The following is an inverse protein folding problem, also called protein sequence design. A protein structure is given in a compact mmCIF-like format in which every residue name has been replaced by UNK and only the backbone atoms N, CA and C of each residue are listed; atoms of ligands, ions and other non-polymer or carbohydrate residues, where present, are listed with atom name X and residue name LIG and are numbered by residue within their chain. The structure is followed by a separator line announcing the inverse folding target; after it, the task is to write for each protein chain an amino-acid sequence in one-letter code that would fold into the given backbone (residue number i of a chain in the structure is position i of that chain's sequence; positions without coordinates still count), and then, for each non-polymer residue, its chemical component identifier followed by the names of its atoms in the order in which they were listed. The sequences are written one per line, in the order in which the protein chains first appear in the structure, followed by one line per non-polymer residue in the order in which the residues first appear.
data_IF_720896456262
#
_entry.id   IF_720896456262
#
_cell.length_a   1.000
_cell.length_b   1.000
_cell.length_c   1.000
_cell.angle_alpha   90.00
_cell.angle_beta   90.00
_cell.angle_gamma   90.00
#
_symmetry.space_group_name_H-M   'P 1'
#
loop_
_entity.id
_entity.type
_entity.pdbx_description
1 polymer ?
#
# COMPACT_ATOMS: atom_id res chain seq x y z
N UNK A 1 -11.90 16.39 22.26
CA UNK A 1 -12.63 15.03 21.79
C UNK A 1 -13.63 16.00 20.72
N UNK A 2 -12.77 16.02 19.61
CA UNK A 2 -13.50 16.69 18.19
C UNK A 2 -14.18 15.39 17.42
N UNK A 3 -15.54 15.36 17.22
CA UNK A 3 -15.93 14.22 16.77
C UNK A 3 -15.67 14.26 15.29
N UNK A 4 -14.67 13.46 15.16
CA UNK A 4 -14.02 13.13 13.93
C UNK A 4 -15.80 12.21 13.30
N UNK A 5 -16.48 12.69 12.57
CA UNK A 5 -17.59 11.66 11.61
C UNK A 5 -17.16 10.66 11.21
N UNK A 6 -17.72 9.54 11.78
CA UNK A 6 -17.68 8.29 11.66
C UNK A 6 -18.16 8.27 10.14
N UNK A 7 -16.75 8.31 9.31
CA UNK A 7 -16.56 7.61 8.16
C UNK A 7 -16.61 6.35 8.27
N UNK A 8 -17.06 5.29 7.38
CA UNK A 8 -17.07 4.12 6.90
C UNK A 8 -15.36 3.56 6.97
N UNK A 9 -15.69 3.13 7.62
CA UNK A 9 -13.67 2.51 7.68
C UNK A 9 -13.74 1.93 6.27
N UNK A 10 -12.55 1.85 5.39
CA UNK A 10 -12.09 2.06 4.65
C UNK A 10 -10.63 0.06 4.46
N UNK A 11 -11.43 -0.64 3.65
CA UNK A 11 -10.26 -1.66 3.64
C UNK A 11 -9.65 -2.38 2.31
N UNK A 12 -8.81 -2.48 1.87
CA UNK A 12 -8.45 -3.24 0.83
C UNK A 12 -7.33 -3.80 0.76
N UNK A 13 -6.75 -4.76 -0.70
CA UNK A 13 -6.02 -5.63 -0.37
C UNK A 13 -4.96 -4.86 -1.96
N UNK A 14 -3.79 -5.54 -1.41
CA UNK A 14 -2.62 -4.86 -2.63
C UNK A 14 -1.87 -6.24 -3.49
N UNK A 15 -2.00 -6.07 -4.85
CA UNK A 15 -1.64 -6.83 -5.20
C UNK A 15 0.28 -6.77 -6.34
N UNK A 16 0.34 -7.66 -6.76
CA UNK A 16 1.73 -7.13 -7.96
C UNK A 16 1.11 -8.04 -9.58
N UNK A 17 1.48 -7.36 -10.50
CA UNK A 17 0.42 -7.79 -11.64
C UNK A 17 1.83 -9.25 -12.05
N UNK A 18 1.12 -10.54 -12.29
CA UNK A 18 2.06 -11.71 -12.91
C UNK A 18 2.70 -11.53 -13.65
N UNK A 19 3.86 -12.32 -13.89
CA UNK A 19 5.21 -12.38 -14.84
C UNK A 19 4.36 -13.98 -15.62
N UNK A 20 3.91 -14.77 -15.34
CA UNK A 20 3.91 -15.80 -16.02
C UNK A 20 1.88 -16.23 -16.33
N UNK A 21 1.68 -17.16 -16.98
CA UNK A 21 0.34 -17.77 -17.53
C UNK A 21 -0.20 -18.49 -15.86
N UNK A 22 0.45 -18.77 -15.75
CA UNK A 22 0.69 -20.00 -14.28
C UNK A 22 0.46 -18.43 -12.84
N UNK A 23 1.32 -17.43 -12.90
CA UNK A 23 0.83 -16.77 -11.64
C UNK A 23 -0.22 -15.82 -11.94
N UNK A 24 -0.44 -15.61 -13.68
CA UNK A 24 -2.13 -14.91 -13.78
C UNK A 24 -3.16 -16.16 -12.97
N UNK A 25 -3.55 -17.00 -13.17
CA UNK A 25 -4.34 -17.97 -12.57
C UNK A 25 -4.87 -17.78 -11.84
N UNK A 26 -3.27 -17.89 -10.92
CA UNK A 26 -3.11 -17.73 -9.34
C UNK A 26 -3.72 -16.90 -8.61
N UNK A 27 -3.43 -15.48 -9.57
CA UNK A 27 -3.53 -14.09 -9.02
C UNK A 27 -5.55 -14.37 -9.33
N UNK A 28 -5.79 -14.66 -10.38
CA UNK A 28 -7.35 -14.57 -10.16
C UNK A 28 -7.88 -15.32 -9.49
N UNK A 29 -7.29 -16.29 -8.96
CA UNK A 29 -7.93 -17.09 -7.71
C UNK A 29 -7.67 -16.25 -5.87
N UNK A 30 -6.51 -15.79 -5.84
CA UNK A 30 -6.64 -15.02 -5.02
C UNK A 30 -7.80 -13.58 -5.01
N UNK A 31 -7.58 -13.37 -6.46
CA UNK A 31 -8.71 -12.17 -5.96
C UNK A 31 -9.90 -12.41 -5.98
N UNK A 32 -10.20 -13.39 -6.27
CA UNK A 32 -11.69 -13.84 -6.43
C UNK A 32 -11.61 -14.35 -4.86
N UNK A 33 -11.19 -14.63 -4.05
CA UNK A 33 -11.31 -15.21 -2.52
C UNK A 33 -11.48 -14.03 -2.14
N UNK A 34 -10.49 -12.72 -2.32
CA UNK A 34 -10.27 -11.68 -1.31
C UNK A 34 -11.53 -10.70 -1.71
N UNK A 35 -12.32 -10.55 -2.92
CA UNK A 35 -13.43 -10.50 -3.29
C UNK A 35 -14.15 -10.80 -2.29
N UNK A 36 -14.43 -11.80 -2.15
CA UNK A 36 -15.75 -12.67 -1.37
C UNK A 36 -15.97 -11.75 0.29
N UNK A 37 -14.45 -10.76 0.24
CA UNK A 37 -14.74 -10.19 1.99
C UNK A 37 -15.19 -9.22 1.58
N UNK A 38 -15.72 -8.57 0.64
CA UNK A 38 -16.35 -6.84 0.40
C UNK A 38 -15.27 -5.83 0.52
N UNK A 39 -14.13 -5.47 0.08
CA UNK A 39 -13.01 -4.68 0.27
C UNK A 39 -13.60 -3.63 -0.64
N UNK A 40 -12.90 -2.19 -0.25
CA UNK A 40 -13.70 -0.62 -0.75
C UNK A 40 -12.81 -1.16 -2.40
N UNK A 41 -11.35 -1.29 -2.11
CA UNK A 41 -10.79 -1.60 -3.53
C UNK A 41 -9.43 -2.66 -3.60
N UNK A 42 -9.20 -2.77 -4.43
CA UNK A 42 -8.00 -3.23 -4.43
C UNK A 42 -6.87 -2.00 -5.09
N UNK A 43 -5.87 -2.51 -4.70
CA UNK A 43 -4.64 -1.99 -5.34
C UNK A 43 -3.54 -2.87 -6.09
N UNK A 44 -2.85 -2.13 -7.47
CA UNK A 44 -2.06 -2.82 -8.17
C UNK A 44 -1.07 -2.40 -8.23
N UNK A 45 0.34 -2.85 -8.04
CA UNK A 45 1.16 -1.77 -7.81
C UNK A 45 2.46 -1.93 -9.45
N UNK A 46 3.24 -1.00 -9.29
CA UNK A 46 3.90 -0.46 -10.67
C UNK A 46 5.63 -0.84 -10.27
N UNK A 47 5.51 -1.82 -11.70
CA UNK A 47 6.84 -2.17 -11.39
C UNK A 47 7.66 -0.98 -12.29
N UNK A 48 9.37 -1.09 -11.98
CA UNK A 48 10.02 -0.35 -12.92
C UNK A 48 10.51 -0.61 -14.16
N UNK A 49 10.19 -0.26 -15.25
CA UNK A 49 10.21 -0.10 -16.68
C UNK A 49 8.65 -0.63 -17.35
N UNK A 50 8.94 -0.04 -18.51
CA UNK A 50 7.69 0.09 -19.70
C UNK A 50 6.50 -1.40 -19.60
N UNK A 51 7.74 -2.79 -19.62
CA UNK A 51 6.12 -4.00 -20.00
C UNK A 51 5.71 -3.99 -18.43
N UNK A 52 6.03 -3.29 -17.86
CA UNK A 52 5.29 -3.52 -16.23
C UNK A 52 4.27 -2.57 -16.17
N UNK A 53 4.24 -1.45 -16.79
CA UNK A 53 3.09 -0.53 -17.45
C UNK A 53 1.82 -0.83 -18.06
N UNK A 54 2.06 -1.99 -18.89
CA UNK A 54 1.11 -2.63 -19.16
C UNK A 54 0.68 -3.53 -18.67
N UNK A 55 0.89 -4.17 -17.74
CA UNK A 55 1.15 -5.58 -17.27
C UNK A 55 -0.13 -5.32 -15.65
N UNK A 56 0.09 -3.68 -15.13
CA UNK A 56 -0.11 -2.80 -14.10
C UNK A 56 -1.95 -2.47 -14.49
N UNK A 57 -1.93 -1.94 -16.08
CA UNK A 57 -3.28 -1.82 -16.70
C UNK A 57 -4.17 -2.78 -16.77
N UNK A 58 -3.38 -4.31 -17.21
CA UNK A 58 -3.73 -4.81 -18.27
C UNK A 58 -4.89 -5.83 -16.31
N UNK A 59 -4.12 -5.71 -15.49
CA UNK A 59 -4.03 -6.01 -14.39
C UNK A 59 -5.25 -5.71 -13.25
N UNK A 60 -5.54 -4.08 -13.38
CA UNK A 60 -6.63 -3.24 -13.08
C UNK A 60 -7.71 -3.38 -13.39
N UNK A 61 -7.66 -3.46 -14.75
CA UNK A 61 -8.88 -3.72 -15.81
C UNK A 61 -9.83 -5.24 -15.15
N UNK A 62 -8.60 -6.11 -15.72
CA UNK A 62 -8.77 -7.62 -15.28
C UNK A 62 -9.62 -8.31 -13.54
N UNK A 63 -9.42 -7.09 -12.92
CA UNK A 63 -9.88 -7.13 -11.38
C UNK A 63 -11.04 -6.61 -11.52
N UNK A 64 -11.34 -5.48 -12.18
CA UNK A 64 -12.82 -4.64 -11.89
C UNK A 64 -14.02 -5.30 -12.97
N UNK A 65 -13.23 -6.02 -14.04
CA UNK A 65 -14.31 -6.80 -14.89
C UNK A 65 -14.74 -7.87 -14.43
N UNK A 66 -13.79 -9.00 -13.33
CA UNK A 66 -14.00 -10.15 -13.02
C UNK A 66 -14.40 -9.90 -11.66
N UNK A 67 -14.30 -9.05 -10.54
CA UNK A 67 -14.52 -9.04 -9.47
C UNK A 67 -15.70 -8.01 -8.97
N UNK A 68 -16.03 -7.21 -9.95
CA UNK A 68 -16.77 -5.67 -9.55
C UNK A 68 -16.41 -4.81 -9.05
N UNK A 69 -15.00 -5.23 -7.92
CA UNK A 69 -14.19 -4.46 -7.02
C UNK A 69 -13.47 -3.14 -7.72
N UNK A 70 -13.34 -2.15 -7.10
CA UNK A 70 -12.79 -1.11 -7.72
C UNK A 70 -11.53 -1.25 -7.41
N UNK A 71 -10.37 -0.42 -8.64
CA UNK A 71 -8.85 -1.10 -8.54
C UNK A 71 -8.10 0.30 -8.99
N UNK A 72 -7.14 0.31 -7.76
CA UNK A 72 -6.45 1.53 -8.10
C UNK A 72 -5.19 0.95 -8.73
N UNK A 73 -4.17 1.33 -9.90
CA UNK A 73 -3.13 1.44 -10.22
C UNK A 73 -2.12 2.11 -9.47
N UNK A 74 -0.95 1.97 -8.89
CA UNK A 74 0.15 2.33 -8.42
C UNK A 74 0.52 3.23 -9.94
N UNK A 75 0.77 4.37 -9.77
CA UNK A 75 1.84 5.28 -10.52
C UNK A 75 2.73 5.68 -10.18
N UNK A 76 3.75 5.78 -10.92
CA UNK A 76 5.52 6.17 -10.42
C UNK A 76 6.18 7.51 -11.34
N UNK A 77 6.27 8.32 -11.26
CA UNK A 77 7.19 8.80 -11.76
C UNK A 77 8.37 8.85 -12.39
N UNK A 78 9.39 8.09 -11.99
CA UNK A 78 10.83 8.04 -12.08
C UNK A 78 11.07 7.02 -13.19
N UNK A 79 11.69 7.43 -14.60
CA UNK A 79 11.85 6.90 -15.43
C UNK A 79 10.80 7.68 -16.52
N UNK A 80 10.07 8.48 -15.63
CA UNK A 80 8.58 8.85 -16.99
C UNK A 80 8.88 10.00 -17.51
N UNK A 81 8.53 10.73 -18.70
CA UNK A 81 8.16 11.64 -19.47
C UNK A 81 6.99 12.46 -18.85
N UNK A 82 6.86 13.47 -19.21
CA UNK A 82 5.24 14.81 -18.95
C UNK A 82 4.42 13.81 -19.78
N UNK A 83 4.54 13.48 -21.18
CA UNK A 83 3.98 12.83 -22.23
C UNK A 83 3.42 11.28 -21.87
N UNK A 84 4.65 10.58 -21.16
CA UNK A 84 4.56 9.32 -20.60
C UNK A 84 3.16 9.20 -19.59
N UNK A 85 3.14 9.99 -18.99
CA UNK A 85 2.48 10.26 -17.42
C UNK A 85 0.44 10.92 -17.99
N UNK A 86 0.28 11.52 -18.88
CA UNK A 86 -0.30 12.12 -19.51
C UNK A 86 -1.21 11.05 -20.23
N UNK A 87 -0.57 10.35 -21.21
CA UNK A 87 -0.76 9.13 -21.75
C UNK A 87 -1.47 8.10 -20.81
N UNK A 88 -0.63 7.73 -19.71
CA UNK A 88 -1.09 6.75 -18.61
C UNK A 88 -2.63 6.82 -18.13
N UNK A 89 -2.05 8.63 -17.32
CA UNK A 89 -3.70 9.13 -17.01
C UNK A 89 -4.94 9.47 -17.72
N UNK A 90 -5.15 9.82 -19.02
CA UNK A 90 -5.69 9.79 -19.80
C UNK A 90 -6.60 8.19 -20.17
N UNK A 91 -5.86 7.05 -20.26
CA UNK A 91 -6.01 5.62 -20.42
C UNK A 91 -6.59 5.46 -19.28
N UNK A 92 -6.29 5.64 -17.86
CA UNK A 92 -7.05 5.13 -16.77
C UNK A 92 -8.15 6.09 -16.78
N UNK A 93 -8.37 7.33 -17.14
CA UNK A 93 -9.74 8.15 -17.39
C UNK A 93 -10.66 7.31 -18.39
N UNK A 94 -9.99 7.23 -19.58
CA UNK A 94 -11.01 6.25 -20.61
C UNK A 94 -11.96 5.03 -20.02
N UNK A 95 -11.02 4.30 -19.21
CA UNK A 95 -11.17 2.90 -18.25
C UNK A 95 -11.90 3.46 -17.23
N UNK A 96 -12.24 4.56 -17.03
CA UNK A 96 -13.45 5.29 -16.06
C UNK A 96 -12.62 4.75 -14.74
N UNK A 97 -11.36 4.50 -14.68
CA UNK A 97 -10.63 4.51 -12.81
C UNK A 97 -10.36 5.67 -12.60
N UNK A 98 -10.59 6.11 -11.23
CA UNK A 98 -10.43 6.96 -10.30
C UNK A 98 -10.03 7.60 -9.46
N UNK A 99 -9.49 6.25 -8.89
CA UNK A 99 -8.20 6.11 -7.64
C UNK A 99 -7.18 5.72 -7.81
N UNK A 100 -5.95 5.97 -7.63
CA UNK A 100 -4.80 6.37 -8.44
C UNK A 100 -3.77 6.10 -6.46
N UNK A 101 -2.37 5.03 -6.97
CA UNK A 101 -1.96 5.35 -5.55
C UNK A 101 -0.24 6.35 -6.28
N UNK A 102 -0.37 7.39 -5.83
CA UNK A 102 0.83 8.12 -6.67
C UNK A 102 2.49 7.82 -5.40
N UNK A 103 3.05 7.32 -6.72
CA UNK A 103 4.66 6.46 -5.68
C UNK A 103 5.68 7.77 -6.57
N UNK A 104 6.68 7.64 -5.70
CA UNK A 104 7.98 8.08 -6.48
C UNK A 104 8.48 7.19 -7.52
N UNK A 105 8.41 5.76 -7.11
CA UNK A 105 9.41 4.54 -7.12
C UNK A 105 10.65 4.17 -7.18
N UNK A 106 11.36 3.56 -7.35
CA UNK A 106 12.68 3.22 -7.11
C UNK A 106 13.22 3.33 -8.38
N UNK A 107 14.54 4.16 -8.18
CA UNK A 107 15.79 3.65 -9.88
C UNK A 107 16.27 2.85 -9.55
N UNK A 108 15.91 2.26 -11.04
CA UNK A 108 16.56 1.15 -11.02
C UNK A 108 17.75 1.05 -11.14
N UNK A 109 18.90 -0.08 -10.69
CA UNK A 109 20.33 -0.23 -10.47
C UNK A 109 21.15 0.40 -11.92
N UNK A 110 22.03 1.58 -11.90
CA UNK A 110 22.92 1.96 -13.17
C UNK A 110 21.57 2.48 -14.09
N UNK A 111 20.57 3.77 -13.63
CA UNK A 111 19.93 4.19 -14.25
C UNK A 111 20.50 5.63 -14.44
N UNK A 112 20.70 6.38 -15.78
CA UNK A 112 21.29 7.71 -15.78
C UNK A 112 20.14 8.87 -16.13
N UNK A 113 18.52 8.37 -15.31
CA UNK A 113 17.94 9.69 -15.41
C UNK A 113 16.92 9.44 -14.65
N UNK A 114 16.33 10.81 -14.16
CA UNK A 114 15.38 10.45 -13.17
C UNK A 114 13.91 10.79 -13.71
N UNK A 115 14.08 11.08 -14.90
CA UNK A 115 12.99 11.39 -15.79
C UNK A 115 12.28 12.68 -15.17
N UNK A 116 11.19 13.23 -16.08
CA UNK A 116 10.79 14.61 -15.82
C UNK A 116 10.31 15.21 -14.26
N UNK A 117 9.67 14.14 -13.25
CA UNK A 117 9.82 14.19 -12.35
C UNK A 117 10.82 13.30 -10.94
N UNK A 118 10.77 14.72 -10.22
CA UNK A 118 11.63 13.69 -8.74
C UNK A 118 11.47 13.25 -8.07
N UNK A 119 10.05 13.54 -7.55
CA UNK A 119 9.72 13.21 -5.97
C UNK A 119 7.91 12.86 -6.27
N UNK A 120 7.16 12.30 -5.25
CA UNK A 120 5.89 11.97 -5.64
C UNK A 120 5.24 13.12 -5.16
N UNK A 121 5.69 14.25 -4.52
CA UNK A 121 4.54 15.35 -4.89
C UNK A 121 4.25 16.34 -5.85
N UNK A 122 5.54 16.07 -6.60
CA UNK A 122 5.97 16.98 -8.01
C UNK A 122 4.70 15.97 -8.68
N UNK A 123 4.73 14.52 -8.43
CA UNK A 123 3.92 13.53 -9.52
C UNK A 123 2.29 13.78 -8.75
N UNK A 124 1.98 14.26 -7.55
CA UNK A 124 0.60 14.50 -6.95
C UNK A 124 0.42 16.16 -7.63
N UNK A 125 1.45 16.74 -7.95
CA UNK A 125 0.84 18.51 -8.35
C UNK A 125 0.81 18.02 -9.99
N UNK A 126 1.47 17.37 -10.82
CA UNK A 126 1.22 16.99 -12.02
C UNK A 126 -0.08 16.56 -12.55
N UNK A 127 -0.50 15.36 -11.38
CA UNK A 127 -1.81 14.96 -11.38
C UNK A 127 -3.00 16.38 -11.40
N UNK A 128 -3.30 16.75 -10.39
CA UNK A 128 -3.98 17.93 -10.26
C UNK A 128 -4.07 18.74 -10.95
N UNK A 129 -2.79 19.43 -11.75
CA UNK A 129 -3.14 19.98 -12.94
C UNK A 129 -3.41 19.53 -13.86
N UNK A 130 -3.19 18.20 -14.51
CA UNK A 130 -3.96 17.76 -15.38
C UNK A 130 -4.59 17.59 -15.15
N UNK A 131 -5.19 16.78 -14.44
CA UNK A 131 -6.95 16.23 -14.19
C UNK A 131 -7.87 16.92 -13.20
N UNK A 132 -7.66 17.73 -13.03
CA UNK A 132 -8.20 18.79 -11.66
C UNK A 132 -8.63 17.38 -10.33
N UNK A 133 -9.78 17.40 -10.29
CA UNK A 133 -10.01 16.16 -8.79
C UNK A 133 -10.67 14.97 -9.13
N UNK A 134 -10.54 14.82 -10.63
CA UNK A 134 -11.17 13.27 -11.07
C UNK A 134 -10.26 12.18 -10.46
N UNK A 135 -9.58 12.53 -10.23
CA UNK A 135 -8.70 10.99 -9.21
C UNK A 135 -8.82 11.14 -8.12
N UNK A 136 -8.83 10.43 -7.23
CA UNK A 136 -8.87 10.26 -5.87
C UNK A 136 -7.28 9.66 -5.62
N UNK A 137 -6.51 10.14 -4.74
CA UNK A 137 -4.71 10.21 -4.86
C UNK A 137 -4.50 9.61 -3.62
N UNK A 138 -4.24 8.51 -3.48
CA UNK A 138 -3.13 7.84 -2.18
C UNK A 138 -1.75 8.09 -2.13
N UNK A 139 -1.63 8.50 -1.36
CA UNK A 139 0.30 8.09 -1.07
C UNK A 139 1.00 7.50 -0.35
N UNK A 140 2.51 7.11 -0.72
CA UNK A 140 3.06 6.52 0.94
C UNK A 140 3.52 7.42 1.80
N UNK A 141 3.18 6.85 2.91
CA UNK A 141 4.18 7.45 4.06
C UNK A 141 4.54 6.24 5.37
N UNK A 142 5.36 6.59 6.08
CA UNK A 142 6.42 5.74 6.86
C UNK A 142 6.16 5.94 8.01
N UNK A 143 5.69 5.14 8.87
CA UNK A 143 5.72 5.73 10.30
C UNK A 143 6.94 5.33 11.44
N UNK A 144 8.02 4.47 10.90
CA UNK A 144 9.06 4.44 11.50
C UNK A 144 10.42 5.41 10.20
N UNK A 145 10.01 5.88 9.48
CA UNK A 145 10.72 6.83 8.29
C UNK A 145 11.19 5.92 7.54
N UNK A 146 11.37 6.85 5.91
CA UNK A 146 12.06 5.92 4.78
C UNK A 146 13.64 6.05 4.75
N UNK A 147 13.95 4.78 4.62
CA UNK A 147 15.35 4.14 4.62
C UNK A 147 16.56 5.36 4.17
N UNK A 148 16.10 6.45 2.65
CA UNK A 148 16.56 7.46 1.70
C UNK A 148 16.50 8.31 2.46
N UNK A 149 15.91 9.12 3.86
CA UNK A 149 15.83 10.04 3.98
C UNK A 149 16.63 10.21 5.19
N UNK A 150 16.93 11.60 5.15
CA UNK A 150 17.96 12.06 6.59
C UNK A 150 17.97 11.79 7.72
N UNK A 151 16.45 11.82 8.10
CA UNK A 151 15.95 11.94 9.30
C UNK A 151 14.34 11.64 9.49
N UNK A 152 13.68 11.31 10.42
CA UNK A 152 11.85 11.15 10.53
C UNK A 152 11.49 12.54 10.67
N UNK A 153 12.12 13.85 10.95
CA UNK A 153 11.95 14.97 10.81
C UNK A 153 11.49 15.55 9.26
N UNK A 154 12.64 15.19 8.03
CA UNK A 154 13.08 15.45 6.79
C UNK A 154 12.16 14.20 6.48
N UNK A 155 11.68 13.07 6.98
CA UNK A 155 10.59 12.09 5.99
C UNK A 155 9.01 12.79 6.17
N UNK A 156 8.69 13.31 7.14
CA UNK A 156 7.42 14.01 7.89
C UNK A 156 7.25 15.48 7.33
N UNK A 157 8.36 15.88 6.62
CA UNK A 157 8.17 17.14 6.02
C UNK A 157 8.14 16.40 4.23
N UNK A 158 8.89 15.94 3.90
CA UNK A 158 8.58 14.93 2.67
C UNK A 158 6.85 14.78 2.35
N UNK A 159 6.37 13.78 3.41
CA UNK A 159 5.22 13.82 3.36
C UNK A 159 4.25 14.86 3.25
N UNK A 160 4.68 15.60 4.16
CA UNK A 160 3.96 16.90 4.07
C UNK A 160 3.65 17.80 2.80
N UNK A 161 4.81 17.73 2.19
CA UNK A 161 4.70 18.09 0.37
C UNK A 161 3.75 17.40 -0.05
N UNK A 162 3.54 16.09 -0.08
CA UNK A 162 2.27 15.12 -0.94
C UNK A 162 1.15 15.49 -0.76
N UNK A 163 1.10 15.97 0.61
CA UNK A 163 -0.37 16.43 1.23
C UNK A 163 -0.59 17.78 0.72
N UNK A 164 0.23 18.57 0.60
CA UNK A 164 0.33 20.28 0.13
C UNK A 164 -0.20 20.16 -1.35
N UNK A 165 0.37 18.76 -2.12
CA UNK A 165 0.28 18.88 -3.38
C UNK A 165 -0.88 18.71 -3.86
N UNK A 166 -1.81 18.10 -2.67
CA UNK A 166 -3.46 17.59 -3.11
C UNK A 166 -3.67 16.12 -3.11
N UNK A 167 -3.40 15.31 -2.18
CA UNK A 167 -3.30 14.14 -2.14
C UNK A 167 -4.16 13.83 -1.23
N UNK A 168 -5.32 12.98 -1.59
CA UNK A 168 -6.48 12.76 -0.52
C UNK A 168 -6.57 11.86 0.63
N UNK A 169 -5.48 10.80 0.56
CA UNK A 169 -5.18 9.77 1.39
C UNK A 169 -3.85 9.51 1.70
N UNK A 170 -3.71 8.38 2.46
CA UNK A 170 -2.59 7.47 2.27
C UNK A 170 -2.21 6.65 3.03
N UNK A 171 -1.30 5.65 2.27
CA UNK A 171 -1.30 4.31 3.16
C UNK A 171 0.33 4.01 3.95
N UNK A 172 0.31 3.72 4.50
CA UNK A 172 1.07 3.88 5.50
C UNK A 172 2.28 2.46 5.07
N UNK A 173 3.45 2.23 4.73
CA UNK A 173 4.71 1.46 5.01
C UNK A 173 4.33 0.58 5.88
N UNK A 174 4.42 -1.25 5.91
CA UNK A 174 3.83 -1.97 7.02
C UNK A 174 5.11 -1.84 7.93
N UNK A 175 4.62 -2.00 9.39
CA UNK A 175 5.26 -1.98 10.65
C UNK A 175 4.50 -2.80 11.54
N UNK A 176 5.47 -3.03 12.70
CA UNK A 176 4.73 -4.84 13.61
C UNK A 176 4.97 -4.06 15.24
N UNK A 177 5.24 -3.02 15.11
CA UNK A 177 4.57 -1.83 15.88
C UNK A 177 3.60 -0.67 16.13
N UNK A 178 2.66 -0.95 17.06
CA UNK A 178 1.58 0.29 17.12
C UNK A 178 2.07 1.80 17.37
N UNK A 179 2.77 1.71 18.14
CA UNK A 179 3.33 2.78 18.60
C UNK A 179 4.01 3.92 18.09
N UNK A 180 4.56 2.98 16.59
CA UNK A 180 5.32 3.74 15.30
C UNK A 180 3.92 4.58 14.97
N UNK A 181 3.13 4.04 14.62
CA UNK A 181 1.75 4.99 13.72
C UNK A 181 0.91 5.90 14.76
N UNK A 182 0.95 5.41 16.23
CA UNK A 182 0.29 6.35 17.05
C UNK A 182 1.07 7.67 16.94
N UNK A 183 2.46 7.74 17.49
CA UNK A 183 3.83 8.55 17.08
C UNK A 183 3.82 9.41 16.16
N UNK A 184 3.18 8.60 14.93
CA UNK A 184 3.11 8.79 13.88
C UNK A 184 1.91 9.90 13.29
N UNK A 185 0.79 9.65 13.84
CA UNK A 185 -0.44 10.42 13.14
C UNK A 185 0.01 11.85 14.72
N UNK A 186 0.24 11.32 15.85
CA UNK A 186 0.31 12.43 16.18
C UNK A 186 1.08 13.38 16.27
N UNK A 187 2.12 13.04 15.75
CA UNK A 187 2.99 14.50 14.37
C UNK A 187 2.66 15.01 13.21
N UNK A 188 2.04 14.17 12.33
CA UNK A 188 1.02 14.18 11.19
C UNK A 188 0.00 15.40 12.07
N UNK A 189 -0.56 15.60 12.97
CA UNK A 189 -1.73 16.56 13.59
C UNK A 189 -1.13 17.98 13.77
N UNK A 190 0.10 17.78 14.53
CA UNK A 190 0.76 18.75 14.89
C UNK A 190 1.23 19.57 13.82
N UNK A 191 1.28 18.49 12.78
CA UNK A 191 1.51 19.76 11.34
C UNK A 191 0.54 19.84 10.70
N UNK A 192 -0.81 19.62 11.05
CA UNK A 192 -2.15 20.30 10.35
C UNK A 192 -1.90 19.42 9.36
N UNK A 193 -1.73 17.57 9.27
CA UNK A 193 -1.88 16.69 8.41
C UNK A 193 -3.73 16.16 8.96
N UNK A 194 -4.39 16.50 7.86
CA UNK A 194 -5.59 15.87 8.32
C UNK A 194 -6.62 15.09 6.80
N UNK A 195 -5.86 14.50 6.20
CA UNK A 195 -6.52 13.46 5.69
C UNK A 195 -6.45 11.76 5.99
N UNK A 196 -7.02 11.00 6.25
CA UNK A 196 -6.83 10.00 6.31
C UNK A 196 -5.23 8.87 5.33
N UNK A 197 -4.96 8.49 7.07
CA UNK A 197 -3.62 7.40 7.25
C UNK A 197 -3.82 6.44 7.48
N UNK A 198 -3.96 5.76 5.94
CA UNK A 198 -4.80 3.90 6.61
C UNK A 198 -3.29 3.21 6.46
N UNK A 199 -3.53 2.47 7.64
CA UNK A 199 -2.27 1.12 8.11
C UNK A 199 -1.87 0.60 7.05
N UNK A 200 -0.72 0.41 6.54
CA UNK A 200 -0.29 -0.81 5.39
C UNK A 200 0.43 -1.87 6.58
N UNK A 201 -0.63 -3.11 6.37
CA UNK A 201 -0.14 -4.35 6.78
C UNK A 201 -0.37 -5.21 6.44
N UNK A 202 1.37 -6.16 6.34
CA UNK A 202 2.07 -6.84 5.75
C UNK A 202 1.45 -8.87 6.50
N UNK A 203 0.73 -9.50 6.46
CA UNK A 203 1.01 -10.62 6.85
C UNK A 203 2.58 -11.32 7.10
N UNK A 204 2.62 -11.93 8.22
CA UNK A 204 4.25 -12.94 8.11
C UNK A 204 3.79 -14.39 8.09
N UNK A 205 4.31 -14.36 6.70
CA UNK A 205 4.14 -16.02 6.11
C UNK A 205 5.51 -16.75 5.92
N UNK A 206 6.70 -15.80 6.07
CA UNK A 206 8.23 -16.42 5.73
C UNK A 206 9.18 -15.75 6.33
N UNK A 207 10.04 -15.99 7.08
CA UNK A 207 10.79 -15.31 7.93
C UNK A 207 11.71 -14.89 6.66
N UNK A 208 12.32 -15.63 6.24
CA UNK A 208 13.34 -15.61 5.48
C UNK A 208 13.07 -14.29 4.15
N UNK A 209 12.09 -14.50 3.99
CA UNK A 209 11.21 -12.74 2.81
C UNK A 209 10.46 -11.66 3.61
N UNK A 210 10.29 -11.66 4.78
CA UNK A 210 9.86 -10.92 6.01
C UNK A 210 11.27 -9.98 5.90
N UNK A 211 12.43 -10.78 6.48
CA UNK A 211 13.76 -10.31 7.01
C UNK A 211 14.01 -9.31 5.53
N UNK A 212 14.21 -9.95 4.72
CA UNK A 212 14.51 -9.23 3.28
C UNK A 212 14.06 -7.96 2.91
N UNK A 213 12.47 -7.68 2.72
CA UNK A 213 11.54 -6.94 2.62
C UNK A 213 11.95 -5.92 3.64
N UNK A 214 11.78 -6.33 4.96
CA UNK A 214 12.14 -5.44 6.35
C UNK A 214 13.19 -4.23 5.79
N UNK A 215 14.77 -5.07 5.75
CA UNK A 215 16.09 -4.54 5.76
C UNK A 215 16.00 -3.45 3.91
N UNK A 216 15.31 -3.66 3.29
CA UNK A 216 14.78 -2.96 2.24
C UNK A 216 14.52 -1.40 2.23
N UNK A 217 12.92 -1.77 2.77
CA UNK A 217 11.93 -0.58 3.27
C UNK A 217 12.26 -0.42 4.58
N UNK A 218 13.24 -0.71 5.35
CA UNK A 218 13.48 0.21 6.71
C UNK A 218 12.34 -0.30 7.80
N UNK A 219 11.03 -1.27 7.45
CA UNK A 219 10.70 -1.38 8.62
C UNK A 219 11.20 -2.25 9.79
N UNK A 220 11.34 -2.57 10.98
CA UNK A 220 11.37 -3.18 11.92
C UNK A 220 10.85 -4.03 12.10
N UNK A 221 11.33 -5.21 12.67
CA UNK A 221 10.70 -6.38 13.23
C UNK A 221 11.56 -6.81 14.62
N UNK A 222 10.14 -6.34 15.52
CA UNK A 222 10.45 -6.41 16.78
C UNK A 222 11.20 -7.62 17.25
N UNK A 223 11.99 -7.58 17.84
CA UNK A 223 13.12 -8.66 18.71
C UNK A 223 12.25 -9.70 18.90
N UNK A 224 11.60 -9.75 19.73
CA UNK A 224 10.52 -11.05 19.82
C UNK A 224 9.93 -11.44 18.72
N UNK A 225 9.52 -11.01 17.92
CA UNK A 225 8.78 -11.51 16.24
C UNK A 225 10.05 -12.27 15.76
N UNK A 226 10.93 -11.57 15.14
CA UNK A 226 12.62 -12.20 14.55
C UNK A 226 12.50 -13.06 15.76
N UNK A 227 12.59 -13.50 17.10
CA UNK A 227 12.90 -14.48 17.78
C UNK A 227 12.43 -15.57 17.56
N UNK A 228 10.76 -15.30 17.72
CA UNK A 228 10.18 -16.22 17.69
C UNK A 228 10.00 -17.05 16.39
N UNK A 229 9.96 -16.13 14.93
CA UNK A 229 10.35 -17.03 13.88
C UNK A 229 11.52 -17.55 13.75
N UNK A 230 12.44 -17.62 14.31
CA UNK A 230 14.07 -18.59 14.39
C UNK A 230 13.27 -19.63 14.83
N UNK A 231 12.91 -19.31 15.59
CA UNK A 231 13.07 -21.05 16.49
C UNK A 231 11.97 -21.74 15.92
N UNK A 232 10.80 -21.45 14.82
CA UNK A 232 10.24 -21.87 14.23
C UNK A 232 10.58 -22.79 13.18
N UNK A 233 12.60 -22.43 12.56
CA UNK A 233 12.82 -23.08 12.01
C UNK A 233 12.46 -23.06 10.54
N UNK A 234 12.32 -24.04 9.47
CA UNK A 234 11.50 -24.26 8.70
C UNK A 234 9.88 -24.95 8.54
N UNK A 235 9.29 -24.78 9.98
CA UNK A 235 8.00 -25.31 9.77
C UNK A 235 6.93 -24.07 9.86
N UNK A 236 6.85 -24.07 8.40
CA UNK A 236 6.11 -22.82 7.87
C UNK A 236 4.73 -22.98 8.12
N UNK A 237 3.91 -23.79 8.60
CA UNK A 237 2.79 -24.12 9.16
C UNK A 237 2.70 -23.01 10.39
N UNK A 238 3.58 -23.59 11.43
CA UNK A 238 3.98 -22.81 12.63
C UNK A 238 4.39 -21.28 12.44
N UNK A 239 5.30 -20.81 11.94
CA UNK A 239 5.61 -19.88 11.18
C UNK A 239 3.95 -18.44 10.29
N UNK A 240 3.41 -19.09 9.64
CA UNK A 240 1.70 -18.88 9.19
C UNK A 240 1.32 -18.27 10.51
N UNK A 241 0.54 -19.37 11.35
CA UNK A 241 0.41 -19.37 12.60
C UNK A 241 0.19 -18.33 13.37
N UNK A 242 1.95 -17.80 13.56
CA UNK A 242 2.31 -17.34 14.87
C UNK A 242 2.31 -15.94 14.01
N UNK A 243 2.26 -15.49 12.69
CA UNK A 243 2.14 -14.45 11.65
C UNK A 243 0.92 -13.75 11.66
N UNK A 244 -0.10 -14.64 11.60
CA UNK A 244 -1.31 -14.55 11.66
C UNK A 244 -2.13 -14.01 12.90
N UNK A 245 -1.78 -14.50 13.59
CA UNK A 245 -2.16 -13.77 15.50
C UNK A 245 -1.35 -12.52 16.05
N UNK A 246 -0.21 -12.23 15.65
CA UNK A 246 0.60 -11.60 15.67
C UNK A 246 -0.02 -9.94 15.09
N UNK A 247 -0.36 -10.25 13.93
CA UNK A 247 -0.66 -9.33 12.81
C UNK A 247 -2.32 -8.87 12.86
N UNK A 248 -3.19 -10.01 13.22
CA UNK A 248 -4.60 -9.75 13.89
C UNK A 248 -4.67 -9.01 15.30
N UNK A 249 -3.75 -9.49 16.18
CA UNK A 249 -3.23 -8.37 17.57
C UNK A 249 -2.93 -6.78 16.93
N UNK A 250 -2.38 -6.48 16.34
CA UNK A 250 -1.57 -5.47 15.53
C UNK A 250 -2.84 -4.94 15.22
N UNK A 251 -3.98 -4.91 14.04
CA UNK A 251 -4.28 -4.75 13.51
C UNK A 251 -5.85 -4.54 14.49
N UNK A 252 -6.06 -5.71 15.25
CA UNK A 252 -7.33 -4.52 16.67
C UNK A 252 -6.75 -4.16 16.84
N UNK A 253 -5.51 -3.33 17.81
CA UNK A 253 -5.01 -2.24 18.20
C UNK A 253 -5.17 -1.29 17.63
N UNK A 254 -5.10 -0.82 16.39
CA UNK A 254 -5.32 -0.21 15.29
C UNK A 254 -6.19 0.33 15.26
N UNK A 255 -7.63 -0.75 14.58
CA UNK A 255 -8.83 -0.60 14.60
C UNK A 255 -8.99 0.33 16.08
N UNK A 256 -9.11 -0.24 16.93
CA UNK A 256 -9.45 0.24 18.20
C UNK A 256 -9.04 1.58 18.96
N UNK A 257 -7.72 1.73 18.33
CA UNK A 257 -7.00 3.46 18.39
C UNK A 257 -7.89 4.15 17.61
N UNK A 258 -8.73 3.74 16.60
CA UNK A 258 -9.66 4.84 15.28
C UNK A 258 -8.46 4.89 14.44
N UNK A 259 -8.13 3.85 13.70
CA UNK A 259 -7.43 3.78 12.75
C UNK A 259 -8.90 3.79 11.59
N UNK A 260 -7.99 4.61 10.38
CA UNK A 260 -9.47 5.04 9.48
C UNK A 260 -9.69 3.60 8.31
N UNK A 261 -9.34 2.35 9.04
CA UNK A 261 -9.40 1.38 8.32
C UNK A 261 -8.16 0.34 7.68
N UNK A 262 -7.61 -0.34 7.00
CA UNK A 262 -6.42 -1.51 7.17
C UNK A 262 -6.17 -1.80 5.75
N UNK A 263 -5.18 -1.71 4.55
CA UNK A 263 -4.48 -2.01 3.56
C UNK A 263 -3.42 -3.05 3.32
N UNK A 264 -4.01 -4.27 3.18
CA UNK A 264 -3.12 -5.50 2.98
C UNK A 264 -2.16 -5.58 1.90
N UNK A 265 -1.07 -5.54 2.46
CA UNK A 265 0.16 -6.27 1.31
C UNK A 265 0.02 -7.82 1.31
N UNK A 266 -0.59 -8.34 0.50
CA UNK A 266 -1.13 -9.27 0.32
C UNK A 266 -0.04 -10.75 -0.17
N UNK A 267 0.96 -9.80 -1.13
CA UNK A 267 1.97 -10.98 -1.18
C UNK A 267 1.26 -11.55 -1.90
N UNK A 268 0.28 -11.44 -3.58
CA UNK A 268 -0.52 -12.42 -3.90
C UNK A 268 -0.70 -13.71 -3.24
N UNK A 269 -1.21 -13.52 -2.26
CA UNK A 269 -1.74 -15.30 -1.65
C UNK A 269 -3.35 -14.34 -0.41
N UNK A 270 -3.98 -15.50 -0.45
CA UNK A 270 -5.37 -15.02 -0.07
C UNK A 270 -5.17 -15.17 1.67
N UNK A 271 -4.58 -16.69 1.81
CA UNK A 271 -4.93 -17.46 2.64
C UNK A 271 -4.45 -16.95 4.34
N UNK A 272 -3.61 -16.07 4.69
CA UNK A 272 -3.36 -15.01 5.90
C UNK A 272 -4.10 -13.92 6.25
N UNK A 273 -4.34 -12.85 4.88
CA UNK A 273 -5.11 -11.93 4.97
C UNK A 273 -6.49 -12.17 5.41
N UNK A 274 -7.08 -13.48 4.32
CA UNK A 274 -8.76 -13.82 5.01
C UNK A 274 -8.88 -14.30 6.13
N UNK A 275 -7.74 -14.97 6.78
CA UNK A 275 -7.76 -15.71 8.26
C UNK A 275 -7.71 -14.41 9.34
N UNK A 276 -6.78 -13.54 8.83
CA UNK A 276 -6.62 -12.17 9.69
C UNK A 276 -7.95 -11.40 9.52
N UNK A 277 -8.62 -11.42 8.40
CA UNK A 277 -9.84 -10.67 8.54
C UNK A 277 -11.10 -11.48 8.86
N UNK A 278 -11.25 -12.66 9.14
CA UNK A 278 -12.23 -13.27 10.00
C UNK A 278 -11.94 -13.00 11.20
N UNK A 279 -10.52 -13.30 12.09
CA UNK A 279 -10.31 -13.05 13.06
C UNK A 279 -10.37 -11.80 13.79
N UNK A 280 -10.86 -10.95 12.55
CA UNK A 280 -11.21 -9.38 13.35
C UNK A 280 -12.76 -9.11 13.21
N UNK A 281 -13.71 -10.25 12.87
CA UNK A 281 -15.33 -10.29 12.47
C UNK A 281 -15.33 -8.80 11.53
N UNK A 282 -14.32 -8.89 10.34
CA UNK A 282 -14.85 -7.63 9.89
C UNK A 282 -15.70 -8.58 8.21
N UNK A 283 -16.59 -8.24 8.41
CA UNK A 283 -17.68 -8.96 7.24
C UNK A 283 -18.82 -9.76 7.73
N UNK A 284 -19.16 -9.38 8.90
CA UNK A 284 -19.97 -9.95 9.77
C UNK A 284 -20.55 -8.97 9.97
N UNK A 285 -21.87 -8.35 8.99
CA UNK A 285 -22.76 -7.28 9.13
C UNK A 285 -24.88 -7.78 8.42
#
# INVERSE_FOLDING_TARGET
MNAISQSKRKFSFEFFPPRTEESTARLQLTQKALAELGPDFFSVTYGAGGSTREKTFETVVDIREKTGINAAPHISCVGSTNDDLEAVLGSYREQGLDHLVALRGDLPSGSVGMGALRYANELVDFIRKHSGDYFHIDVACYPEFHPQSQSAKQDLANFKRKVDAGANGAITQYFYNADAYYHFIDDCEKLGIDIPIVPGIMPITNCTQLTRFSEACGAEIPRWILQRLRDFGDDRESIVKFGVEVTTTLCQQLLESGAPGLHFYTMNQAVASTQIWQNLGLGEA
#
